data_IF_094577343302
#
_entry.id   IF_094577343302
#
_cell.length_a   1.000
_cell.length_b   1.000
_cell.length_c   1.000
_cell.angle_alpha   90.00
_cell.angle_beta   90.00
_cell.angle_gamma   90.00
#
_symmetry.space_group_name_H-M   'P 1'
#
loop_
_entity.id
_entity.type
_entity.pdbx_description
1 polymer ?
#
# COMPACT_ATOMS: atom_id res chain seq x y z
N UNK A 1 12.59 -9.55 25.53
CA UNK A 1 13.41 -8.74 25.53
C UNK A 1 12.56 -8.11 24.58
N UNK A 2 12.79 -7.03 24.36
CA UNK A 2 12.29 -6.10 23.14
C UNK A 2 13.34 -5.07 22.98
N UNK A 3 13.53 -5.62 21.31
CA UNK A 3 14.83 -4.77 20.62
C UNK A 3 14.31 -3.23 20.88
N UNK A 4 15.09 -2.40 21.03
CA UNK A 4 14.63 -1.31 20.92
C UNK A 4 15.66 -0.21 20.15
N UNK A 5 15.57 1.06 19.74
CA UNK A 5 16.48 1.56 18.69
C UNK A 5 17.05 3.17 19.53
N UNK A 6 17.93 3.33 19.27
CA UNK A 6 18.57 4.98 20.15
C UNK A 6 17.53 6.05 20.56
N UNK A 7 16.06 5.47 19.75
CA UNK A 7 15.27 6.48 20.59
C UNK A 7 14.00 5.66 21.20
N UNK A 8 14.51 4.76 22.18
CA UNK A 8 13.73 3.70 22.84
C UNK A 8 12.80 3.09 21.83
N UNK A 9 12.16 3.03 20.45
CA UNK A 9 11.62 2.48 19.77
C UNK A 9 11.65 1.19 19.64
N UNK A 10 10.16 0.62 20.02
CA UNK A 10 10.12 -0.79 19.85
C UNK A 10 10.78 -1.80 18.61
N UNK A 11 11.02 -2.82 17.64
CA UNK A 11 10.85 -3.29 16.65
C UNK A 11 9.14 -4.21 16.77
N UNK A 12 8.58 -3.44 15.82
CA UNK A 12 7.03 -3.91 15.85
C UNK A 12 6.81 -4.20 14.64
N UNK A 13 7.05 -3.58 13.34
CA UNK A 13 6.49 -3.88 12.08
C UNK A 13 7.67 -3.81 11.18
N UNK A 14 7.44 -5.15 10.15
CA UNK A 14 8.13 -5.75 9.39
C UNK A 14 7.87 -5.85 7.78
N UNK A 15 7.95 -5.06 7.01
CA UNK A 15 7.48 -4.79 5.57
C UNK A 15 8.36 -5.47 4.17
N UNK A 16 7.91 -6.57 3.99
CA UNK A 16 8.52 -7.52 3.07
C UNK A 16 8.16 -7.14 1.72
N UNK A 17 8.78 -6.71 0.97
CA UNK A 17 8.92 -6.88 -0.54
C UNK A 17 9.03 -8.55 -1.13
N UNK A 18 8.11 -8.78 -1.80
CA UNK A 18 7.68 -10.54 -2.05
C UNK A 18 8.07 -10.77 -3.34
N UNK A 19 7.97 -9.65 -4.40
CA UNK A 19 8.23 -9.71 -5.77
C UNK A 19 8.69 -8.12 -6.39
N UNK A 20 9.18 -7.86 -7.50
CA UNK A 20 10.05 -6.92 -7.75
C UNK A 20 9.30 -6.17 -9.09
N UNK A 21 8.32 -6.99 -9.41
CA UNK A 21 7.33 -7.05 -10.58
C UNK A 21 5.82 -6.30 -10.17
N UNK A 22 5.80 -5.17 -11.59
CA UNK A 22 4.41 -5.09 -10.96
C UNK A 22 3.73 -4.91 -12.48
N UNK A 23 1.87 -5.18 -12.86
CA UNK A 23 0.97 -4.92 -13.78
C UNK A 23 1.10 -3.39 -13.83
N UNK A 24 1.52 -2.51 -12.96
CA UNK A 24 0.95 -1.00 -13.38
C UNK A 24 2.92 -0.30 -13.45
N UNK A 25 3.06 0.64 -14.28
CA UNK A 25 3.93 1.59 -14.31
C UNK A 25 4.03 3.11 -13.62
N UNK A 26 3.33 3.10 -12.81
CA UNK A 26 3.11 3.92 -11.92
C UNK A 26 4.44 5.35 -12.06
N UNK A 27 4.26 6.39 -12.56
CA UNK A 27 5.36 7.53 -13.13
C UNK A 27 6.31 7.81 -12.00
N UNK A 28 5.92 7.44 -10.50
CA UNK A 28 6.22 8.18 -9.56
C UNK A 28 7.10 6.71 -8.71
N UNK A 29 6.99 5.80 -9.01
CA UNK A 29 7.30 4.34 -8.68
C UNK A 29 8.42 3.73 -9.75
N UNK A 30 7.90 3.03 -10.66
CA UNK A 30 8.53 2.32 -11.69
C UNK A 30 8.32 2.89 -12.96
N UNK A 31 8.51 3.91 -13.43
CA UNK A 31 8.03 4.49 -14.98
C UNK A 31 8.99 3.42 -15.24
N UNK A 32 7.99 3.29 -16.67
CA UNK A 32 8.68 2.63 -17.95
C UNK A 32 9.99 2.36 -18.74
N UNK A 33 10.09 4.20 -18.56
CA UNK A 33 11.61 5.18 -19.54
C UNK A 33 12.94 3.83 -18.46
N UNK A 34 12.40 4.17 -17.35
CA UNK A 34 13.79 3.61 -15.96
C UNK A 34 13.92 2.01 -16.67
N UNK A 35 12.97 1.41 -17.33
CA UNK A 35 13.11 -0.26 -17.46
C UNK A 35 13.55 -0.59 -18.66
N UNK A 36 14.19 0.73 -19.62
CA UNK A 36 15.11 0.16 -21.09
C UNK A 36 16.72 0.13 -20.62
N UNK A 37 16.85 -1.06 -21.07
CA UNK A 37 18.51 -1.55 -21.24
C UNK A 37 19.36 -2.77 -20.13
N UNK A 38 18.55 -2.85 -19.17
CA UNK A 38 19.27 -4.35 -18.30
C UNK A 38 18.25 -4.68 -17.77
N UNK A 39 18.28 -6.11 -17.22
CA UNK A 39 17.79 -7.47 -16.85
C UNK A 39 16.97 -6.41 -15.27
N UNK A 40 16.60 -5.69 -15.05
CA UNK A 40 15.82 -4.51 -13.98
C UNK A 40 15.12 -5.42 -12.97
N UNK A 41 14.45 -6.67 -13.12
CA UNK A 41 13.87 -7.68 -12.37
C UNK A 41 14.78 -8.72 -12.04
N UNK A 42 14.92 -8.91 -10.96
CA UNK A 42 15.64 -10.04 -10.61
C UNK A 42 15.13 -11.64 -11.41
N UNK A 43 15.45 -12.68 -11.58
CA UNK A 43 15.68 -13.53 -11.60
C UNK A 43 14.59 -14.48 -10.90
N UNK A 44 13.99 -15.49 -11.10
CA UNK A 44 13.36 -16.00 -10.07
C UNK A 44 13.83 -16.77 -8.71
N UNK A 45 14.72 -17.35 -9.50
CA UNK A 45 16.53 -17.98 -8.32
C UNK A 45 16.73 -17.21 -7.03
N UNK A 46 16.63 -15.64 -8.13
CA UNK A 46 17.39 -14.39 -6.61
C UNK A 46 16.07 -13.68 -5.81
N UNK A 47 14.81 -14.78 -6.07
CA UNK A 47 13.47 -13.90 -5.47
C UNK A 47 13.60 -14.83 -4.21
N UNK A 48 13.44 -14.16 -2.96
CA UNK A 48 13.60 -15.38 -1.84
C UNK A 48 12.38 -16.30 -2.23
N UNK A 49 12.14 -17.61 -1.81
CA UNK A 49 11.49 -18.33 -1.61
C UNK A 49 10.27 -18.43 -0.43
N UNK A 50 9.17 -19.05 -0.47
CA UNK A 50 8.06 -19.01 0.97
C UNK A 50 8.86 -19.63 2.02
N UNK A 51 9.90 -20.48 2.11
CA UNK A 51 10.55 -21.00 2.63
C UNK A 51 11.27 -20.37 3.56
N UNK A 52 12.11 -19.16 2.80
CA UNK A 52 13.33 -18.18 3.19
C UNK A 52 12.24 -17.43 4.08
N UNK A 53 11.28 -16.74 3.37
CA UNK A 53 10.18 -15.74 3.70
C UNK A 53 9.68 -15.93 5.01
N UNK A 54 9.13 -17.17 5.31
CA UNK A 54 8.34 -17.68 6.63
C UNK A 54 9.34 -17.67 7.55
N UNK A 55 10.90 -18.23 7.25
CA UNK A 55 12.31 -17.90 8.30
C UNK A 55 12.44 -16.51 8.77
N UNK A 56 12.82 -16.27 8.05
CA UNK A 56 13.06 -14.42 8.25
C UNK A 56 11.80 -13.80 8.98
N UNK A 57 10.37 -13.86 8.67
CA UNK A 57 9.60 -14.02 9.36
C UNK A 57 9.36 -14.24 10.93
N UNK A 58 9.68 -15.36 10.90
CA UNK A 58 9.88 -16.13 12.88
C UNK A 58 11.10 -15.46 13.32
N UNK A 59 12.41 -15.53 12.66
CA UNK A 59 13.27 -14.35 13.37
C UNK A 59 12.69 -12.86 13.64
N UNK A 60 12.47 -12.33 12.92
CA UNK A 60 11.39 -11.24 13.36
C UNK A 60 10.65 -10.98 14.32
N UNK A 61 10.24 -12.07 14.51
CA UNK A 61 8.93 -11.91 15.24
C UNK A 61 9.74 -12.32 17.30
N UNK A 62 10.31 -13.01 16.59
CA UNK A 62 11.47 -13.34 18.15
C UNK A 62 11.98 -12.45 18.91
N UNK A 63 12.24 -11.44 18.23
CA UNK A 63 13.05 -10.23 17.68
C UNK A 63 12.07 -9.05 17.95
N UNK A 64 10.56 -8.96 18.33
CA UNK A 64 9.25 -8.21 18.85
C UNK A 64 8.22 -7.94 17.70
N UNK A 65 8.66 -8.49 16.80
CA UNK A 65 7.72 -8.06 15.05
C UNK A 65 6.70 -8.71 15.37
N UNK A 66 5.42 -7.79 15.51
CA UNK A 66 3.95 -8.36 15.63
C UNK A 66 2.90 -7.95 14.68
N UNK A 67 3.40 -7.29 13.88
CA UNK A 67 3.04 -6.39 12.08
C UNK A 67 3.78 -7.14 10.96
N UNK A 68 3.10 -7.72 10.62
CA UNK A 68 3.77 -7.80 8.92
C UNK A 68 3.21 -7.57 7.47
N UNK A 69 3.84 -6.69 6.83
CA UNK A 69 3.05 -6.47 5.63
C UNK A 69 3.64 -6.74 4.64
N UNK A 70 2.98 -7.35 3.75
CA UNK A 70 3.56 -8.09 2.15
C UNK A 70 3.17 -6.71 1.42
N UNK A 71 4.32 -6.29 0.41
CA UNK A 71 4.23 -5.54 -0.68
C UNK A 71 5.11 -5.56 -1.76
N UNK A 72 5.79 -5.54 -2.75
CA UNK A 72 6.49 -5.23 -3.87
C UNK A 72 6.52 -4.05 -4.51
N UNK A 73 6.46 -5.18 -5.63
CA UNK A 73 5.67 -4.22 -7.27
C UNK A 73 4.11 -4.85 -6.65
N UNK A 74 3.76 -5.68 -7.28
CA UNK A 74 2.38 -5.62 -7.02
C UNK A 74 2.52 -6.87 -6.58
N UNK A 75 2.20 -7.86 -5.44
CA UNK A 75 2.50 -8.91 -4.52
C UNK A 75 1.50 -9.63 -5.41
N UNK A 76 0.35 -9.48 -5.80
CA UNK A 76 -1.10 -10.70 -6.06
C UNK A 76 -0.32 -10.90 -7.77
N UNK A 77 1.25 -10.67 -8.05
CA UNK A 77 1.34 -11.58 -9.34
C UNK A 77 2.43 -12.60 -8.70
N UNK A 78 2.79 -12.48 -7.07
CA UNK A 78 3.56 -13.64 -7.40
C UNK A 78 2.97 -15.28 -7.44
N UNK A 79 3.52 -16.09 -8.17
CA UNK A 79 2.67 -17.54 -7.84
C UNK A 79 2.90 -17.50 -6.28
N UNK A 80 1.98 -18.48 -5.58
CA UNK A 80 1.73 -19.10 -4.26
C UNK A 80 1.61 -17.69 -3.53
N UNK A 81 0.72 -17.11 -3.72
CA UNK A 81 0.85 -15.88 -2.54
C UNK A 81 -0.17 -15.71 -1.97
N UNK A 82 -1.47 -16.48 -1.81
CA UNK A 82 -2.23 -17.30 -0.50
C UNK A 82 -1.44 -17.82 0.23
N UNK A 83 -0.76 -19.07 -0.12
CA UNK A 83 -0.33 -19.95 0.28
C UNK A 83 0.92 -19.16 1.25
N UNK A 84 1.20 -18.55 0.94
CA UNK A 84 2.24 -17.43 1.80
C UNK A 84 1.76 -17.06 2.43
N UNK A 85 0.83 -16.04 2.36
CA UNK A 85 -0.40 -15.97 3.42
C UNK A 85 -0.78 -16.91 4.65
N UNK A 86 -1.12 -17.93 4.00
CA UNK A 86 -1.19 -18.79 4.83
C UNK A 86 -0.49 -19.16 5.93
N UNK A 87 0.35 -19.73 5.52
CA UNK A 87 2.24 -19.89 6.40
C UNK A 87 2.13 -18.42 7.18
N UNK A 88 2.52 -17.67 6.74
CA UNK A 88 2.68 -16.28 7.30
C UNK A 88 1.87 -15.94 8.72
N UNK A 89 0.28 -16.31 8.27
CA UNK A 89 -0.85 -16.17 9.57
C UNK A 89 -0.71 -16.64 10.74
N UNK A 90 -0.33 -18.05 10.20
CA UNK A 90 0.15 -19.45 10.98
C UNK A 90 1.49 -18.92 11.89
N UNK A 91 1.92 -18.04 11.97
CA UNK A 91 3.22 -17.69 12.71
C UNK A 91 2.62 -17.32 14.47
N UNK A 92 2.70 -17.95 15.67
CA UNK A 92 2.73 -17.09 16.70
C UNK A 92 3.05 -16.24 16.97
N UNK A 93 2.38 -15.09 17.40
CA UNK A 93 3.01 -13.91 17.78
C UNK A 93 3.20 -12.94 16.83
N UNK A 94 2.19 -12.95 15.49
CA UNK A 94 1.98 -12.72 14.30
C UNK A 94 0.31 -11.82 14.55
N UNK A 95 -0.05 -10.52 15.14
CA UNK A 95 -1.49 -10.32 15.76
C UNK A 95 -1.74 -9.38 14.10
N UNK A 96 -0.95 -9.15 13.15
CA UNK A 96 -1.38 -8.17 12.32
C UNK A 96 -0.60 -8.59 11.03
N UNK A 97 -1.51 -9.01 10.27
CA UNK A 97 -0.98 -8.91 8.69
C UNK A 97 -2.29 -8.40 7.63
N UNK A 98 -0.86 -7.89 7.30
CA UNK A 98 -1.42 -6.61 5.93
C UNK A 98 -1.08 -6.85 3.96
N UNK A 99 -1.42 -6.77 3.74
CA UNK A 99 -1.56 -6.34 2.24
C UNK A 99 -1.36 -5.53 1.43
N UNK A 100 -0.57 -4.78 1.00
CA UNK A 100 -0.31 -3.64 -0.20
C UNK A 100 -0.46 -3.99 -1.53
N UNK A 101 -1.91 -3.27 -2.14
CA UNK A 101 -1.74 -3.71 -3.82
C UNK A 101 -2.36 -2.62 -4.56
N UNK A 102 -2.46 -2.57 -5.60
CA UNK A 102 -3.11 -1.68 -6.72
C UNK A 102 -4.48 -2.35 -6.85
N UNK A 103 -4.93 -3.50 -6.16
CA UNK A 103 -6.53 -4.13 -6.00
C UNK A 103 -6.53 -4.71 -7.65
N UNK A 104 -6.05 -4.49 -8.79
CA UNK A 104 -6.97 -5.00 -10.07
C UNK A 104 -6.60 -6.42 -10.11
N UNK A 105 -5.71 -7.08 -9.30
CA UNK A 105 -5.90 -8.82 -9.05
C UNK A 105 -7.23 -9.39 -8.27
N UNK A 106 -7.45 -8.22 -7.32
CA UNK A 106 -8.17 -8.09 -6.13
C UNK A 106 -9.21 -9.43 -6.05
N UNK A 107 -10.32 -9.27 -7.46
CA UNK A 107 -11.30 -10.53 -7.53
C UNK A 107 -11.10 -11.49 -7.38
N UNK A 108 -10.03 -11.62 -8.16
CA UNK A 108 -9.54 -13.25 -7.87
C UNK A 108 -8.95 -14.01 -6.76
N UNK A 109 -8.63 -13.11 -5.91
CA UNK A 109 -7.80 -13.37 -4.50
C UNK A 109 -8.65 -13.06 -3.44
N UNK A 110 -8.94 -11.92 -3.41
CA UNK A 110 -9.76 -11.71 -2.07
C UNK A 110 -10.11 -12.58 -1.37
N UNK A 111 -11.31 -13.21 -1.60
CA UNK A 111 -12.27 -15.01 -0.58
C UNK A 111 -10.65 -15.76 0.06
N UNK A 112 -9.93 -16.17 -0.84
CA UNK A 112 -8.58 -17.01 -0.23
C UNK A 112 -8.56 -16.29 0.36
N UNK A 113 -7.44 -15.09 0.14
CA UNK A 113 -6.37 -14.28 1.09
C UNK A 113 -7.11 -14.00 2.35
N UNK A 114 -8.47 -13.70 2.92
CA UNK A 114 -9.13 -13.78 3.48
C UNK A 114 -9.43 -15.46 4.71
N UNK A 115 -9.43 -16.14 3.91
CA UNK A 115 -9.70 -17.66 4.09
C UNK A 115 -8.23 -17.58 4.84
N UNK A 116 -7.12 -17.54 4.39
CA UNK A 116 -5.80 -17.52 4.38
C UNK A 116 -5.57 -16.83 5.80
N UNK A 117 -6.32 -15.85 6.55
CA UNK A 117 -6.12 -15.06 7.52
C UNK A 117 -5.41 -13.82 7.32
N UNK A 118 -5.41 -13.38 6.05
CA UNK A 118 -5.03 -12.20 5.89
C UNK A 118 -5.95 -10.82 6.72
N UNK A 119 -5.76 -10.10 7.78
CA UNK A 119 -6.27 -9.23 8.16
C UNK A 119 -6.40 -7.93 7.72
N UNK A 120 -5.78 -7.14 6.53
CA UNK A 120 -6.16 -6.07 6.49
C UNK A 120 -5.60 -5.72 5.00
N UNK A 121 -6.49 -4.90 4.15
CA UNK A 121 -5.93 -4.40 2.77
C UNK A 121 -5.52 -3.22 2.49
N UNK A 122 -4.42 -2.94 2.49
CA UNK A 122 -4.18 -1.43 1.65
C UNK A 122 -4.42 -1.09 -0.25
N UNK A 123 -5.01 -0.63 -0.22
CA UNK A 123 -5.19 0.13 -1.59
C UNK A 123 -4.70 0.65 -2.22
N UNK A 124 -3.26 0.81 -3.05
CA UNK A 124 -2.94 2.28 -3.94
C UNK A 124 -4.26 2.66 -5.02
N UNK A 125 -4.62 3.90 -4.53
CA UNK A 125 -5.46 4.47 -5.97
C UNK A 125 -5.35 6.03 -5.56
N UNK A 126 -4.92 6.58 -7.24
CA UNK A 126 -4.05 7.81 -6.94
C UNK A 126 -5.22 9.06 -7.39
N UNK A 127 -6.57 8.28 -8.55
CA UNK A 127 -7.33 9.24 -8.75
C UNK A 127 -8.66 8.53 -9.03
N UNK A 128 -9.90 9.08 -8.62
CA UNK A 128 -11.22 8.25 -9.51
C UNK A 128 -11.32 9.47 -11.14
N UNK A 129 -10.97 10.14 -11.49
CA UNK A 129 -10.44 10.46 -12.72
C UNK A 129 -9.83 9.50 -13.44
N UNK A 130 -10.65 8.85 -14.91
CA UNK A 130 -10.09 8.08 -15.69
C UNK A 130 -8.30 8.22 -16.23
N UNK A 131 -8.79 9.74 -16.51
CA UNK A 131 -7.30 10.19 -17.38
C UNK A 131 -6.17 9.98 -16.96
N UNK A 132 -6.58 11.28 -15.34
CA UNK A 132 -5.46 11.45 -14.53
C UNK A 132 -4.83 10.01 -13.64
N UNK A 133 -5.83 9.30 -13.54
CA UNK A 133 -5.39 7.67 -13.16
C UNK A 133 -4.61 6.76 -14.29
N UNK A 134 -4.90 7.13 -15.54
CA UNK A 134 -4.43 6.34 -16.12
C UNK A 134 -2.49 6.75 -16.72
N UNK A 135 -2.60 8.11 -16.72
CA UNK A 135 -1.07 8.60 -16.88
C UNK A 135 -0.44 8.56 -15.59
N UNK A 136 -0.67 8.60 -14.36
CA UNK A 136 -0.37 8.05 -13.14
C UNK A 136 0.00 6.56 -13.24
N UNK A 137 -0.48 6.01 -13.97
CA UNK A 137 -0.53 4.53 -14.17
C UNK A 137 0.54 3.94 -14.90
N UNK A 138 1.18 4.71 -15.56
CA UNK A 138 1.74 4.92 -17.16
C UNK A 138 0.78 4.21 -17.69
N UNK A 139 -0.16 4.31 -18.39
CA UNK A 139 -1.42 3.62 -19.23
C UNK A 139 -1.70 2.49 -19.04
N UNK A 140 -1.67 1.85 -17.62
CA UNK A 140 -1.81 0.61 -17.41
C UNK A 140 -3.18 0.40 -16.26
N UNK A 141 -3.65 -0.05 -16.58
CA UNK A 141 -5.11 -0.32 -15.51
C UNK A 141 -5.90 0.51 -15.88
N UNK A 142 -6.94 0.78 -14.93
CA UNK A 142 -8.19 0.81 -15.00
C UNK A 142 -8.67 1.69 -14.02
N UNK A 143 -9.50 2.58 -13.78
CA UNK A 143 -10.16 3.17 -12.47
C UNK A 143 -11.33 1.82 -12.03
N UNK A 144 -11.65 1.60 -12.94
CA UNK A 144 -13.11 0.44 -12.83
C UNK A 144 -12.66 -0.50 -12.07
N UNK A 145 -10.94 -1.36 -13.07
CA UNK A 145 -10.44 -2.88 -12.16
C UNK A 145 -9.82 -2.31 -11.04
N UNK A 146 -9.59 -1.22 -10.41
CA UNK A 146 -9.05 -1.00 -8.71
C UNK A 146 -10.56 -1.09 -7.97
N UNK A 147 -11.86 -0.39 -8.36
CA UNK A 147 -13.23 -0.45 -7.95
C UNK A 147 -13.12 -1.96 -7.67
N UNK A 148 -12.95 -2.08 -8.42
CA UNK A 148 -13.66 -4.01 -8.56
C UNK A 148 -13.11 -4.59 -7.54
N UNK A 149 -12.10 -4.42 -7.48
CA UNK A 149 -10.64 -5.03 -6.61
C UNK A 149 -11.60 -4.52 -5.02
N UNK A 150 -11.93 -3.25 -5.10
CA UNK A 150 -12.23 -3.15 -3.88
C UNK A 150 -13.32 -3.75 -3.39
N UNK A 151 -14.78 -3.76 -4.24
CA UNK A 151 -15.42 -4.02 -4.40
C UNK A 151 -15.47 -6.17 -3.69
N UNK A 152 -14.81 -6.72 -4.52
CA UNK A 152 -14.30 -7.98 -4.01
C UNK A 152 -13.75 -8.23 -3.20
N UNK A 153 -12.79 -7.37 -2.29
CA UNK A 153 -12.44 -7.21 -1.10
C UNK A 153 -13.68 -7.04 -0.09
N UNK A 154 -14.41 -6.04 0.30
CA UNK A 154 -15.42 -5.90 1.22
C UNK A 154 -16.34 -7.27 0.82
N UNK A 155 -16.87 -8.08 -0.43
CA UNK A 155 -17.94 -8.82 -0.23
C UNK A 155 -17.17 -9.94 0.00
N UNK A 156 -15.77 -10.49 0.20
CA UNK A 156 -14.42 -11.08 1.16
C UNK A 156 -14.68 -10.98 2.57
N UNK A 157 -15.62 -10.18 3.03
CA UNK A 157 -15.27 -9.56 4.38
C UNK A 157 -14.04 -8.49 4.93
N UNK A 158 -13.28 -7.81 4.02
CA UNK A 158 -12.05 -7.01 5.07
C UNK A 158 -13.14 -5.47 4.51
N UNK A 159 -13.57 -5.31 6.32
CA UNK A 159 -14.96 -3.88 6.63
C UNK A 159 -13.94 -2.64 6.18
N UNK A 160 -12.77 -2.53 6.51
CA UNK A 160 -12.66 -1.26 6.88
C UNK A 160 -11.27 -1.35 5.67
N UNK A 161 -10.98 -1.00 4.69
CA UNK A 161 -9.66 -0.71 3.64
C UNK A 161 -9.16 0.36 3.96
N UNK A 162 -7.78 0.60 4.13
CA UNK A 162 -6.75 1.91 3.96
C UNK A 162 -6.58 2.52 1.80
N UNK A 163 -7.51 3.30 1.90
CA UNK A 163 -7.08 3.91 0.32
C UNK A 163 -5.98 4.83 -0.02
N UNK A 164 -4.52 4.55 -0.34
CA UNK A 164 -3.42 5.27 -0.34
C UNK A 164 -3.73 6.09 -1.85
N UNK A 165 -3.18 7.63 -1.45
CA UNK A 165 -3.49 8.62 -2.95
C UNK A 165 -1.82 9.16 -2.94
N UNK A 166 -0.95 9.00 -3.48
CA UNK A 166 0.29 9.84 -3.39
C UNK A 166 -0.41 11.09 -4.35
N UNK A 167 0.02 12.00 -3.78
CA UNK A 167 -0.59 13.64 -4.39
C UNK A 167 0.61 14.20 -5.15
N UNK A 168 0.53 14.60 -6.29
CA UNK A 168 0.94 15.22 -6.65
C UNK A 168 0.57 16.80 -7.21
N UNK A 169 1.24 17.74 -7.44
CA UNK A 169 0.79 19.15 -7.72
C UNK A 169 0.51 19.32 -9.54
N UNK A 170 -0.22 19.44 -9.68
CA UNK A 170 -0.77 19.96 -11.35
C UNK A 170 -1.13 18.80 -12.00
N UNK A 171 -0.48 17.43 -10.85
CA UNK A 171 -0.98 16.43 -11.73
C UNK A 171 -2.27 15.45 -11.36
N UNK A 172 -2.78 15.47 -9.89
CA UNK A 172 -3.81 14.90 -9.25
C UNK A 172 -4.63 15.45 -8.01
N UNK A 173 -4.04 16.75 -7.55
CA UNK A 173 -4.56 17.01 -6.50
C UNK A 173 -5.59 18.08 -6.59
N UNK A 174 -5.75 18.18 -7.99
CA UNK A 174 -7.69 18.78 -8.34
C UNK A 174 -8.27 17.66 -8.27
N UNK A 175 -8.11 16.69 -8.06
CA UNK A 175 -9.08 14.96 -8.00
C UNK A 175 -9.08 14.80 -6.36
N UNK A 176 -8.43 15.26 -6.03
CA UNK A 176 -8.62 14.84 -4.42
C UNK A 176 -9.59 15.13 -3.13
N UNK A 177 -10.21 16.08 -3.90
CA UNK A 177 -11.83 16.07 -3.22
C UNK A 177 -12.91 14.90 -3.61
N UNK A 178 -12.93 14.61 -4.99
CA UNK A 178 -13.98 13.53 -5.67
C UNK A 178 -13.51 12.30 -4.98
N UNK A 179 -12.10 12.10 -4.80
CA UNK A 179 -11.59 10.88 -3.99
C UNK A 179 -11.98 10.77 -2.72
N UNK A 180 -11.61 11.94 -1.83
CA UNK A 180 -12.36 11.56 -0.39
C UNK A 180 -13.62 11.62 -0.75
N UNK A 181 -14.53 12.17 -1.03
CA UNK A 181 -16.20 12.81 -1.38
C UNK A 181 -16.39 10.88 -1.60
N UNK A 182 -15.86 10.19 -2.35
CA UNK A 182 -16.12 9.29 -2.99
C UNK A 182 -16.18 7.82 -1.82
N UNK A 183 -15.12 7.68 -1.00
CA UNK A 183 -14.89 6.92 0.06
C UNK A 183 -15.31 7.56 2.02
N UNK A 184 -15.84 9.20 1.50
CA UNK A 184 -16.49 9.64 2.47
C UNK A 184 -18.04 8.38 3.24
N UNK A 185 -18.17 7.85 4.25
CA UNK A 185 -19.09 7.13 4.92
C UNK A 185 -18.97 6.11 4.55
N UNK A 186 -17.99 5.85 3.99
CA UNK A 186 -17.80 4.19 3.31
C UNK A 186 -17.34 3.33 4.51
N UNK A 187 -16.62 3.69 5.26
CA UNK A 187 -16.04 2.45 6.56
C UNK A 187 -14.56 2.84 5.78
N UNK A 188 -13.74 3.30 4.64
CA UNK A 188 -12.59 2.95 4.30
C UNK A 188 -12.00 4.16 5.01
N UNK A 189 -10.64 4.13 4.64
CA UNK A 189 -9.54 5.52 5.28
C UNK A 189 -8.77 5.77 4.26
N UNK A 190 -9.65 6.86 4.11
CA UNK A 190 -8.23 7.86 2.54
C UNK A 190 -7.12 8.25 3.48
N UNK A 191 -5.74 7.62 2.92
CA UNK A 191 -4.74 8.36 3.39
C UNK A 191 -4.13 9.42 2.26
N UNK A 192 -3.58 10.56 2.15
CA UNK A 192 -2.99 11.30 1.24
C UNK A 192 -1.46 11.02 1.79
N UNK A 193 -0.89 10.79 0.65
CA UNK A 193 0.49 11.00 1.07
C UNK A 193 1.90 11.75 0.06
N UNK A 194 2.65 12.95 0.42
CA UNK A 194 2.80 13.62 0.26
C UNK A 194 3.97 12.85 -1.03
N UNK A 195 4.24 13.72 -2.09
CA UNK A 195 4.81 13.28 -3.11
C UNK A 195 6.61 12.90 -2.30
N UNK A 196 6.87 12.15 -2.42
CA UNK A 196 8.59 12.21 -1.88
C UNK A 196 9.49 11.59 -2.91
N UNK A 197 10.81 11.67 -2.83
CA UNK A 197 11.88 11.21 -2.88
C UNK A 197 11.94 9.77 -3.00
N UNK A 198 11.76 8.79 -3.64
CA UNK A 198 11.98 7.69 -3.31
C UNK A 198 13.31 6.42 -4.08
N UNK A 199 13.94 7.71 -4.23
CA UNK A 199 15.45 7.53 -5.25
C UNK A 199 15.68 7.90 -6.57
N UNK A 200 16.15 7.40 -7.31
CA UNK A 200 16.82 8.51 -8.88
C UNK A 200 15.90 7.96 -9.92
N UNK A 201 14.64 7.24 -9.60
CA UNK A 201 13.53 6.48 -10.55
C UNK A 201 12.50 7.57 -10.90
N UNK A 202 12.45 8.26 -10.02
CA UNK A 202 11.02 8.84 -10.32
C UNK A 202 10.93 10.30 -10.11
N UNK A 203 12.43 10.83 -10.90
CA UNK A 203 12.68 12.25 -11.38
C UNK A 203 11.96 13.15 -10.37
N UNK A 204 12.16 13.05 -9.22
CA UNK A 204 11.69 13.86 -7.89
C UNK A 204 11.42 15.01 -8.36
N UNK A 205 10.49 16.31 -8.01
CA UNK A 205 11.08 17.55 -7.95
C UNK A 205 10.04 18.06 -7.04
N UNK A 206 10.81 18.91 -5.94
CA UNK A 206 9.89 19.79 -4.93
C UNK A 206 9.00 20.25 -5.41
N UNK A 207 8.92 21.14 -6.34
CA UNK A 207 7.58 21.53 -6.95
C UNK A 207 6.33 21.14 -7.51
N UNK A 208 6.58 19.49 -7.33
CA UNK A 208 5.37 18.48 -7.29
C UNK A 208 5.01 18.28 -5.88
N UNK A 209 5.43 18.77 -4.61
CA UNK A 209 4.87 18.03 -3.57
C UNK A 209 3.54 19.26 -3.49
N UNK A 210 2.63 18.45 -2.56
CA UNK A 210 1.82 19.23 -2.20
C UNK A 210 1.81 19.14 -0.38
N UNK A 211 2.22 20.11 0.27
CA UNK A 211 2.05 19.94 1.72
C UNK A 211 1.01 19.14 1.97
N UNK A 212 0.86 18.43 3.16
CA UNK A 212 -0.34 18.10 3.91
C UNK A 212 -1.19 19.18 4.62
N UNK A 213 -0.36 19.83 4.50
CA UNK A 213 -1.28 20.83 5.63
C UNK A 213 -2.58 22.05 3.89
N UNK A 214 -2.02 22.01 3.37
CA UNK A 214 -2.78 23.03 2.13
C UNK A 214 -4.03 21.63 1.70
N UNK A 215 -3.57 20.57 1.76
CA UNK A 215 -4.65 19.31 1.75
C UNK A 215 -5.50 19.17 2.59
N UNK A 216 -5.00 19.42 3.72
CA UNK A 216 -6.07 19.75 4.79
C UNK A 216 -7.08 20.88 4.67
N UNK A 217 -6.57 22.11 4.85
CA UNK A 217 -7.40 23.23 4.39
C UNK A 217 -8.10 23.04 3.59
N UNK A 218 -7.83 22.67 2.34
CA UNK A 218 -8.87 22.79 1.61
C UNK A 218 -10.15 21.06 1.60
N UNK A 219 -9.71 20.20 2.17
CA UNK A 219 -10.54 19.60 2.48
C UNK A 219 -11.80 19.97 4.15
N UNK A 220 -10.62 20.79 5.02
CA UNK A 220 -11.74 21.37 6.19
C UNK A 220 -12.41 22.20 5.50
N UNK A 221 -12.76 23.31 4.61
CA UNK A 221 -13.16 24.36 4.20
C UNK A 221 -14.71 23.54 3.65
N UNK A 222 -14.51 22.47 2.88
CA UNK A 222 -15.56 21.59 2.43
C UNK A 222 -16.22 20.68 3.42
N UNK A 223 -15.40 20.13 4.54
CA UNK A 223 -16.08 18.81 5.47
C UNK A 223 -15.16 19.30 6.80
N UNK A 224 -15.94 19.79 7.93
CA UNK A 224 -15.13 19.56 9.03
C UNK A 224 -14.17 18.33 9.40
N UNK A 225 -12.90 18.93 9.98
CA UNK A 225 -11.79 17.81 10.36
C UNK A 225 -12.06 18.11 11.87
N UNK A 226 -12.02 17.15 12.31
CA UNK A 226 -11.44 16.71 13.65
C UNK A 226 -10.52 15.66 13.99
N UNK A 227 -9.89 16.74 14.79
CA UNK A 227 -8.54 15.48 15.10
C UNK A 227 -8.84 14.07 15.46
N UNK A 228 -8.46 12.82 15.00
CA UNK A 228 -8.26 11.54 15.59
C UNK A 228 -7.18 11.62 16.88
N UNK A 229 -7.33 10.82 18.12
CA UNK A 229 -6.32 10.70 18.75
C UNK A 229 -5.56 9.60 17.92
N UNK A 230 -4.14 9.47 18.19
CA UNK A 230 -3.37 8.60 17.97
C UNK A 230 -3.92 7.40 18.52
N UNK A 231 -3.70 6.02 17.78
CA UNK A 231 -4.01 4.95 18.59
C UNK A 231 -2.77 3.78 18.87
N UNK A 232 -1.55 3.90 18.42
CA UNK A 232 -0.67 3.23 18.93
C UNK A 232 0.95 4.40 18.53
N UNK A 233 1.51 4.14 19.88
CA UNK A 233 2.98 4.80 20.07
C UNK A 233 3.64 4.15 19.03
N UNK A 234 4.06 5.46 18.24
CA UNK A 234 4.72 5.49 17.22
C UNK A 234 4.15 5.52 15.73
N UNK A 235 2.30 6.04 15.67
CA UNK A 235 1.98 6.02 14.76
C UNK A 235 2.21 7.38 13.93
N UNK A 236 2.83 7.58 12.73
CA UNK A 236 3.09 8.93 12.11
C UNK A 236 2.40 9.50 11.38
N UNK A 237 1.23 8.90 10.92
CA UNK A 237 -0.15 9.46 10.28
C UNK A 237 -1.28 10.58 11.32
N UNK A 238 -1.28 11.23 10.46
CA UNK A 238 -2.11 12.45 11.59
C UNK A 238 -3.74 11.61 10.84
N UNK A 239 -4.45 11.82 11.80
CA UNK A 239 -6.37 11.56 11.46
C UNK A 239 -6.80 12.61 11.77
N UNK A 240 -8.02 12.55 11.22
CA UNK A 240 -9.19 13.71 10.87
C UNK A 240 -10.43 12.53 10.64
#
# INVERSE_FOLDING_TARGET
MHIKDTLSRPLKDLRISVLDRCNLRCTYCMPEESLHGRGIFLRPQYLLSDGEIEFLVRVFVRLGVQKVRLTGGEPLLRPGFVELVDRISAIKGITDLALTTNAVLLPRHARALKKAGLGRITVSLDSLDETVFRKMAGERGTVREVLDGIEAAEQAGFSKLKINTVVQRNINDHTVMDLVGHFRNSGHTVRLIEFMDVGNVNQWDRKLVVPSADLLKVIHDRWELRPVAKQAVGETARRY
#
